data_IF_359731101075
#
_entry.id   IF_359731101075
#
_cell.length_a   1.000
_cell.length_b   1.000
_cell.length_c   1.000
_cell.angle_alpha   90.00
_cell.angle_beta   90.00
_cell.angle_gamma   90.00
#
_symmetry.space_group_name_H-M   'P 1'
#
loop_
_entity.id
_entity.type
_entity.pdbx_description
1 polymer ?
#
# COMPACT_ATOMS: atom_id res chain seq x y z
N UNK A 1 11.98 -56.01 9.28
CA UNK A 1 11.97 -55.12 8.45
C UNK A 1 10.91 -53.98 9.03
N UNK A 2 10.83 -53.52 9.91
CA UNK A 2 9.72 -52.09 10.42
C UNK A 2 9.67 -51.10 9.83
N UNK A 3 8.32 -50.46 9.89
CA UNK A 3 8.14 -48.93 9.72
C UNK A 3 8.47 -48.48 8.30
N UNK A 4 7.60 -48.43 7.23
CA UNK A 4 7.43 -47.43 6.40
C UNK A 4 6.30 -46.49 7.29
N UNK A 5 6.69 -45.54 8.06
CA UNK A 5 5.34 -44.62 8.37
C UNK A 5 4.29 -43.84 7.64
N UNK A 6 3.34 -44.43 7.82
CA UNK A 6 2.31 -43.23 7.13
C UNK A 6 2.20 -41.97 6.89
N UNK A 7 2.65 -41.41 6.45
CA UNK A 7 2.60 -39.93 5.88
C UNK A 7 1.45 -39.44 6.15
N UNK A 8 0.87 -38.94 7.40
CA UNK A 8 -0.35 -38.48 7.30
C UNK A 8 -0.58 -36.89 6.36
N UNK A 9 -1.18 -37.16 5.46
CA UNK A 9 -0.71 -35.58 4.22
C UNK A 9 -2.23 -34.80 5.12
N UNK A 10 -1.65 -34.23 6.36
CA UNK A 10 -2.46 -32.74 6.70
C UNK A 10 -2.23 -31.63 5.91
N UNK A 11 -3.14 -32.46 4.48
CA UNK A 11 -3.56 -31.26 3.37
C UNK A 11 -3.98 -29.95 3.94
N UNK A 12 -3.00 -29.32 3.79
CA UNK A 12 -2.81 -27.42 3.73
C UNK A 12 -4.33 -27.20 3.17
N UNK A 13 -5.37 -27.17 4.24
CA UNK A 13 -6.56 -26.23 3.50
C UNK A 13 -6.06 -24.72 3.34
N UNK A 14 -5.57 -24.73 2.05
CA UNK A 14 -5.72 -23.36 1.50
C UNK A 14 -6.58 -22.46 1.98
N UNK A 15 -6.58 -21.57 3.15
CA UNK A 15 -7.58 -20.89 3.89
C UNK A 15 -7.90 -19.65 2.57
N UNK A 16 -9.53 -19.92 2.20
CA UNK A 16 -9.85 -18.51 1.50
C UNK A 16 -9.09 -17.64 1.88
N UNK A 17 -8.33 -16.90 0.42
CA UNK A 17 -8.07 -15.64 -0.14
C UNK A 17 -8.75 -14.64 0.37
N UNK A 18 -7.92 -13.42 1.47
CA UNK A 18 -9.04 -11.99 2.15
C UNK A 18 -8.75 -11.19 1.21
N UNK A 19 -9.60 -10.40 0.21
CA UNK A 19 -9.54 -9.33 -0.72
C UNK A 19 -10.88 -8.41 0.45
N UNK A 20 -10.25 -6.56 0.73
CA UNK A 20 -11.07 -6.01 0.99
C UNK A 20 -10.70 -4.97 0.16
N UNK A 21 -12.30 -4.16 -0.11
CA UNK A 21 -12.21 -3.34 -0.86
C UNK A 21 -12.27 -2.32 -0.03
N UNK A 22 -11.35 -0.63 -0.80
CA UNK A 22 -11.45 0.47 -0.76
C UNK A 22 -12.59 1.48 0.50
N UNK A 23 -13.87 0.76 -0.16
CA UNK A 23 -15.05 1.67 0.84
C UNK A 23 -14.81 0.58 1.85
N UNK A 24 -15.48 -0.44 2.38
CA UNK A 24 -15.08 -1.04 3.68
C UNK A 24 -13.74 -0.79 4.18
N UNK A 25 -12.80 -0.64 4.07
CA UNK A 25 -11.74 -0.21 4.68
C UNK A 25 -12.10 0.75 5.39
N UNK A 26 -12.50 2.16 4.83
CA UNK A 26 -12.39 3.53 5.29
C UNK A 26 -13.61 3.58 5.96
N UNK A 27 -14.39 2.71 6.24
CA UNK A 27 -15.62 2.34 6.88
C UNK A 27 -15.03 1.85 8.19
N UNK A 28 -14.67 1.02 7.88
CA UNK A 28 -13.58 0.10 9.23
C UNK A 28 -12.57 1.19 10.01
N UNK A 29 -12.18 1.79 9.45
CA UNK A 29 -11.10 2.80 9.73
C UNK A 29 -12.07 4.15 10.72
N UNK A 30 -13.04 4.45 10.08
CA UNK A 30 -13.92 5.87 10.66
C UNK A 30 -14.62 4.89 11.91
N UNK A 31 -15.11 3.86 12.00
CA UNK A 31 -15.74 2.82 12.80
C UNK A 31 -14.59 3.46 14.05
N UNK A 32 -13.28 2.77 14.22
CA UNK A 32 -12.66 2.39 15.36
C UNK A 32 -12.31 4.09 15.56
N UNK A 33 -11.93 4.76 14.91
CA UNK A 33 -11.54 6.23 14.99
C UNK A 33 -12.56 6.68 15.78
N UNK A 34 -14.14 6.64 15.59
CA UNK A 34 -14.92 7.02 16.27
C UNK A 34 -15.54 6.31 17.63
N UNK A 35 -14.71 5.41 17.95
CA UNK A 35 -15.03 4.30 18.96
C UNK A 35 -13.75 4.94 20.38
N UNK A 36 -14.38 5.31 20.93
CA UNK A 36 -13.68 6.01 22.51
C UNK A 36 -13.67 4.08 23.38
N UNK A 37 -12.91 3.55 23.83
CA UNK A 37 -11.68 2.57 24.49
C UNK A 37 -12.26 2.62 25.83
N UNK A 38 -12.45 4.12 26.54
CA UNK A 38 -12.40 4.67 27.66
C UNK A 38 -11.09 4.29 28.35
N UNK A 39 -9.79 4.07 27.68
CA UNK A 39 -8.70 3.71 28.35
C UNK A 39 -7.39 4.11 26.74
N UNK A 40 -6.64 4.78 27.90
CA UNK A 40 -5.38 5.43 26.77
C UNK A 40 -4.59 4.34 26.68
N UNK A 41 -4.54 3.26 26.95
CA UNK A 41 -3.34 2.45 25.72
C UNK A 41 -4.15 1.80 25.04
N UNK A 42 -5.00 1.48 25.31
CA UNK A 42 -6.31 0.76 24.12
C UNK A 42 -6.28 1.95 23.14
N UNK A 43 -6.84 2.98 23.18
CA UNK A 43 -7.11 4.16 22.56
C UNK A 43 -5.95 4.34 21.52
N UNK A 44 -4.70 4.49 22.25
CA UNK A 44 -3.50 4.30 21.52
C UNK A 44 -2.80 3.03 20.53
N UNK A 45 -3.38 2.02 21.30
CA UNK A 45 -3.45 0.86 20.69
C UNK A 45 -4.28 0.77 19.11
N UNK A 46 -5.57 1.12 19.71
CA UNK A 46 -6.57 1.19 18.14
C UNK A 46 -5.64 2.50 17.31
N UNK A 47 -5.10 3.42 17.21
CA UNK A 47 -4.96 4.11 16.70
C UNK A 47 -3.85 4.07 15.69
N UNK A 48 -2.55 3.13 16.88
CA UNK A 48 -1.33 2.75 15.89
C UNK A 48 -1.90 1.54 15.05
N UNK A 49 -2.89 0.69 15.47
CA UNK A 49 -3.14 -0.47 14.57
C UNK A 49 -4.35 -0.29 12.93
N UNK A 50 -4.95 1.42 13.58
CA UNK A 50 -5.78 1.73 12.27
C UNK A 50 -4.68 2.60 11.35
N UNK A 51 -3.56 3.05 11.85
CA UNK A 51 -2.80 3.93 10.99
C UNK A 51 -1.55 2.82 10.63
N UNK A 52 -1.40 1.59 11.08
CA UNK A 52 -0.70 1.03 10.07
C UNK A 52 -1.05 -0.04 9.28
N UNK A 53 -2.67 -0.18 9.33
CA UNK A 53 -3.54 -1.19 8.42
C UNK A 53 -4.15 0.11 6.94
N UNK A 54 -3.97 1.39 7.70
CA UNK A 54 -3.69 2.27 6.29
C UNK A 54 -2.87 2.51 5.17
N UNK A 55 -1.37 2.20 6.14
CA UNK A 55 -0.29 2.25 5.55
C UNK A 55 0.11 0.78 4.89
N UNK A 56 -0.31 0.22 5.12
CA UNK A 56 -0.37 -1.76 4.55
C UNK A 56 -1.34 -1.40 3.31
N UNK A 57 -2.51 -0.75 3.67
CA UNK A 57 -3.43 -0.23 2.20
C UNK A 57 -3.02 0.47 0.90
N UNK A 58 -2.14 1.45 1.56
CA UNK A 58 -1.50 2.52 0.31
C UNK A 58 -0.40 1.94 -0.35
N UNK A 59 1.04 1.22 1.01
CA UNK A 59 2.21 0.94 0.20
C UNK A 59 1.80 -0.37 -0.09
N UNK A 60 1.47 -1.06 0.34
CA UNK A 60 1.27 -2.36 0.28
C UNK A 60 2.53 -3.28 0.78
N UNK A 61 2.65 -3.01 2.21
CA UNK A 61 3.86 -3.27 3.15
C UNK A 61 3.34 -4.22 4.13
N UNK A 62 4.18 -4.96 4.79
CA UNK A 62 3.81 -5.98 5.73
C UNK A 62 3.83 -5.04 6.93
N UNK A 63 3.20 -4.92 8.43
CA UNK A 63 2.83 -4.43 9.53
C UNK A 63 4.32 -3.95 10.04
N UNK A 64 5.35 -5.14 9.86
CA UNK A 64 6.53 -4.93 9.85
C UNK A 64 7.35 -4.12 9.24
N UNK A 65 7.06 -4.36 8.06
CA UNK A 65 7.81 -2.74 6.90
C UNK A 65 7.67 -2.06 7.55
N UNK A 66 6.42 -1.19 7.60
CA UNK A 66 5.98 0.33 8.39
C UNK A 66 6.70 0.20 9.70
N UNK A 67 6.96 -0.73 10.48
CA UNK A 67 7.91 -0.54 11.64
C UNK A 67 9.18 0.37 11.57
N UNK A 68 9.46 -0.45 10.32
CA UNK A 68 11.06 -0.37 9.73
C UNK A 68 11.09 1.37 8.93
N UNK A 69 9.67 2.02 8.57
CA UNK A 69 9.87 3.15 8.13
C UNK A 69 10.91 3.95 8.88
N UNK A 70 12.08 5.00 8.17
CA UNK A 70 12.66 5.99 8.97
C UNK A 70 12.70 7.18 8.86
N UNK A 71 11.66 7.93 7.56
CA UNK A 71 11.35 9.37 7.91
C UNK A 71 9.98 9.43 8.08
N UNK A 72 9.66 8.59 8.96
CA UNK A 72 7.98 8.52 9.52
C UNK A 72 7.49 10.06 9.91
N UNK A 73 8.42 10.31 11.05
CA UNK A 73 8.03 11.54 12.00
C UNK A 73 8.94 12.43 11.41
N UNK A 74 10.23 12.43 11.03
CA UNK A 74 11.51 13.49 10.73
C UNK A 74 11.90 13.24 8.97
N UNK A 75 12.33 14.13 8.65
CA UNK A 75 13.29 13.99 7.45
C UNK A 75 14.12 13.03 7.19
N UNK A 76 14.87 12.47 6.23
CA UNK A 76 16.17 11.71 6.33
C UNK A 76 17.03 12.07 5.00
N UNK A 77 18.39 12.11 5.14
CA UNK A 77 19.14 12.32 3.82
C UNK A 77 19.74 10.89 3.47
N UNK A 78 19.37 10.40 2.64
CA UNK A 78 20.59 9.36 1.89
C UNK A 78 21.12 9.36 0.75
N UNK A 79 22.51 9.15 0.38
CA UNK A 79 23.13 9.64 -0.68
C UNK A 79 22.88 10.73 -1.33
N UNK A 80 23.10 11.83 -0.67
CA UNK A 80 22.71 13.18 -0.85
C UNK A 80 21.09 13.36 -1.07
N UNK A 81 20.23 12.67 -1.09
CA UNK A 81 19.25 12.62 -1.24
C UNK A 81 17.84 13.05 0.11
N UNK A 82 17.48 14.39 -0.16
CA UNK A 82 16.58 14.07 1.08
C UNK A 82 14.88 13.64 0.84
N UNK A 83 14.50 13.39 1.57
CA UNK A 83 13.23 12.12 1.95
C UNK A 83 12.30 13.09 2.61
N UNK A 84 11.20 13.84 2.50
CA UNK A 84 10.65 14.57 3.49
C UNK A 84 10.00 13.69 4.61
N UNK A 85 9.57 14.08 5.77
CA UNK A 85 8.64 13.17 6.86
C UNK A 85 7.28 12.68 6.14
N UNK A 86 7.19 11.78 6.12
CA UNK A 86 6.15 11.27 6.14
C UNK A 86 4.21 11.88 6.90
N UNK A 87 4.54 12.09 8.25
CA UNK A 87 3.98 13.56 8.78
C UNK A 87 4.10 14.68 8.21
N UNK A 88 5.18 15.28 7.53
CA UNK A 88 4.92 16.61 7.02
C UNK A 88 3.51 16.63 5.82
N UNK A 89 2.35 17.33 6.30
CA UNK A 89 1.37 17.51 5.10
C UNK A 89 1.72 18.40 4.07
N UNK A 90 2.97 18.81 3.54
CA UNK A 90 3.20 19.17 2.43
C UNK A 90 4.07 18.01 1.66
N UNK A 91 4.46 16.86 2.21
CA UNK A 91 5.14 15.90 1.63
C UNK A 91 3.99 15.45 0.52
N UNK A 92 3.76 15.58 -0.35
CA UNK A 92 3.18 15.19 -2.08
C UNK A 92 3.52 13.77 -2.31
N UNK A 93 4.85 13.57 -2.28
CA UNK A 93 5.44 12.58 -3.07
C UNK A 93 5.38 11.30 -2.17
N UNK A 94 5.15 11.57 -0.12
CA UNK A 94 5.25 10.27 0.39
C UNK A 94 6.12 9.01 0.35
N UNK A 95 7.45 9.45 -0.46
CA UNK A 95 8.43 8.43 -0.54
C UNK A 95 8.60 7.40 0.76
N UNK A 96 8.19 6.76 1.58
CA UNK A 96 8.71 5.79 2.43
C UNK A 96 9.89 4.94 2.61
N UNK A 97 10.95 5.42 3.20
CA UNK A 97 12.40 4.98 3.30
C UNK A 97 12.50 3.86 4.21
N UNK A 98 12.29 2.75 3.77
CA UNK A 98 12.28 1.51 4.45
C UNK A 98 13.86 0.84 5.11
N UNK A 99 13.54 1.03 6.25
CA UNK A 99 15.23 0.79 7.10
C UNK A 99 15.46 -0.87 6.55
N UNK A 100 16.92 -1.17 7.49
CA UNK A 100 17.12 -2.75 8.30
C UNK A 100 16.19 -3.36 9.07
N UNK A 101 16.49 -2.44 10.10
CA UNK A 101 15.61 -2.91 11.11
C UNK A 101 14.12 -1.91 11.48
N UNK A 102 13.70 -2.56 12.47
CA UNK A 102 12.31 -1.64 12.73
C UNK A 102 12.77 -0.90 14.16
N UNK A 103 11.60 -0.17 15.00
CA UNK A 103 11.79 0.30 15.61
C UNK A 103 12.09 -0.06 17.27
N UNK A 104 11.63 -1.50 17.00
CA UNK A 104 11.93 -2.27 17.79
C UNK A 104 13.32 -3.33 17.63
N UNK A 105 14.02 -3.03 17.00
CA UNK A 105 15.62 -3.23 16.81
C UNK A 105 15.50 -4.75 16.48
N UNK A 106 14.80 -5.00 15.64
CA UNK A 106 14.93 -6.09 14.28
C UNK A 106 15.12 -6.03 13.56
N UNK A 107 15.90 -6.94 12.23
CA UNK A 107 15.96 -6.76 11.10
C UNK A 107 14.92 -7.16 10.64
N UNK A 108 14.32 -6.79 8.92
CA UNK A 108 13.62 -7.05 8.24
C UNK A 108 13.84 -7.64 7.17
N UNK A 109 13.69 -9.04 6.85
CA UNK A 109 14.15 -9.73 6.15
C UNK A 109 14.12 -8.89 4.70
N UNK A 110 13.73 -8.20 4.41
CA UNK A 110 13.41 -7.37 2.98
C UNK A 110 14.91 -6.76 2.63
N UNK A 111 15.57 -5.94 3.63
CA UNK A 111 16.53 -4.68 3.25
C UNK A 111 16.25 -3.32 3.20
N UNK A 112 17.00 -2.49 2.79
CA UNK A 112 16.79 -1.24 2.72
C UNK A 112 16.35 -0.72 1.19
N UNK A 113 15.24 -0.19 1.62
CA UNK A 113 14.36 -0.06 0.06
C UNK A 113 13.39 1.43 0.13
N UNK A 114 13.05 1.71 -1.19
CA UNK A 114 12.30 3.16 -1.16
C UNK A 114 11.04 2.40 -1.59
N UNK A 115 9.84 3.01 -0.79
CA UNK A 115 8.55 2.41 -1.70
C UNK A 115 7.39 4.04 -1.39
N UNK A 116 6.69 3.06 -2.66
CA UNK A 116 6.02 4.43 -3.55
C UNK A 116 4.51 4.44 -2.57
N UNK A 117 3.94 5.09 -2.68
CA UNK A 117 2.11 5.16 -2.37
C UNK A 117 1.61 4.83 -3.83
N UNK A 118 1.06 3.52 -3.17
CA UNK A 118 -0.18 3.39 -4.80
C UNK A 118 -1.46 4.25 -5.06
N UNK A 119 -1.73 4.77 -4.46
CA UNK A 119 -2.29 6.32 -4.96
C UNK A 119 -1.88 7.42 -3.91
N UNK A 120 -1.77 8.85 -5.04
CA UNK A 120 -1.29 10.23 -4.64
C UNK A 120 -2.46 10.46 -4.11
N UNK A 121 -3.87 10.70 -4.43
CA UNK A 121 -4.86 11.29 -4.47
C UNK A 121 -4.79 11.69 -2.92
N UNK A 122 -4.89 13.32 -2.63
CA UNK A 122 -4.78 14.09 -2.02
C UNK A 122 -6.42 13.80 -0.82
N UNK A 123 -7.09 13.55 -1.38
CA UNK A 123 -8.33 12.97 -0.78
C UNK A 123 -8.61 11.78 -0.06
N UNK A 124 -7.84 10.52 -0.77
CA UNK A 124 -7.71 9.54 -0.14
C UNK A 124 -6.39 9.27 1.02
N UNK A 125 -5.72 10.51 0.51
CA UNK A 125 -4.60 10.58 1.92
C UNK A 125 -5.33 10.52 2.82
N UNK A 126 -5.97 11.74 2.97
CA UNK A 126 -6.34 12.42 4.39
C UNK A 126 -7.43 11.95 4.83
N UNK A 127 -8.41 11.43 4.01
CA UNK A 127 -8.94 10.00 4.22
C UNK A 127 -8.38 8.71 5.57
N UNK A 128 -7.41 8.21 4.64
CA UNK A 128 -6.62 7.55 5.57
C UNK A 128 -5.90 7.92 6.76
N UNK A 129 -5.62 9.24 6.93
CA UNK A 129 -5.02 9.49 8.06
C UNK A 129 -3.57 9.39 7.68
N UNK A 130 -2.79 9.78 6.63
CA UNK A 130 -1.16 9.01 6.57
C UNK A 130 -0.84 10.14 7.08
N UNK A 131 -0.91 11.69 7.33
CA UNK A 131 0.11 12.52 8.15
C UNK A 131 -0.02 12.22 9.65
N UNK A 132 -0.91 11.65 9.86
CA UNK A 132 -1.18 11.63 11.04
C UNK A 132 -0.19 10.09 12.03
N UNK A 133 0.99 10.34 12.00
CA UNK A 133 1.94 8.97 12.16
C UNK A 133 1.48 8.25 13.34
N UNK A 134 1.26 7.37 13.64
CA UNK A 134 1.00 6.16 14.78
C UNK A 134 1.41 5.19 14.76
N UNK A 135 2.53 4.77 15.22
CA UNK A 135 2.84 3.22 15.55
C UNK A 135 2.90 2.75 16.83
N UNK A 136 1.92 1.65 16.95
CA UNK A 136 1.69 0.96 18.21
C UNK A 136 2.32 0.24 19.32
N UNK A 137 2.84 0.26 19.98
CA UNK A 137 3.74 -0.01 21.04
C UNK A 137 3.72 -1.22 20.94
N UNK A 138 5.16 -1.93 21.27
CA UNK A 138 5.37 -3.42 21.13
C UNK A 138 6.40 -3.80 22.37
N UNK A 139 6.25 -4.82 23.12
CA UNK A 139 7.38 -5.13 23.83
C UNK A 139 8.07 -6.73 23.31
N UNK A 140 7.54 -7.14 21.91
CA UNK A 140 8.02 -8.15 21.55
C UNK A 140 9.09 -7.90 20.60
N UNK A 141 10.30 -7.80 20.49
CA UNK A 141 10.96 -7.68 19.28
C UNK A 141 11.43 -8.53 17.77
N UNK A 142 10.00 -9.36 18.11
CA UNK A 142 9.96 -10.38 16.75
C UNK A 142 9.50 -9.55 15.54
N UNK A 143 9.74 -9.48 14.25
CA UNK A 143 8.97 -8.90 13.42
C UNK A 143 7.52 -9.29 13.37
N UNK A 144 7.89 -10.44 13.18
CA UNK A 144 6.82 -11.57 13.15
C UNK A 144 5.55 -11.87 14.36
N UNK A 145 6.02 -11.60 15.49
CA UNK A 145 5.12 -11.10 16.34
C UNK A 145 3.84 -9.96 16.72
N UNK A 146 4.91 -8.83 16.14
CA UNK A 146 4.52 -7.57 15.50
C UNK A 146 3.03 -7.85 14.44
N UNK A 147 3.54 -8.57 13.16
CA UNK A 147 2.52 -8.70 12.21
C UNK A 147 1.76 -9.73 12.65
N UNK A 148 1.89 -10.54 13.79
CA UNK A 148 0.80 -11.70 14.21
C UNK A 148 0.27 -10.96 15.22
N UNK A 149 0.37 -9.70 16.01
CA UNK A 149 -0.47 -8.69 17.03
C UNK A 149 -1.49 -7.62 15.85
N UNK A 150 -0.93 -7.66 14.94
CA UNK A 150 -1.62 -6.80 13.77
C UNK A 150 -2.71 -7.70 13.53
N UNK A 151 -2.91 -8.77 13.05
CA UNK A 151 -3.84 -9.82 12.69
C UNK A 151 -5.25 -10.79 14.20
N UNK A 152 -4.14 -10.08 15.24
CA UNK A 152 -5.08 -10.48 16.61
C UNK A 152 -5.95 -9.27 16.71
N UNK A 153 -5.07 -7.73 16.54
CA UNK A 153 -6.20 -7.09 16.71
C UNK A 153 -6.99 -6.73 15.70
N UNK A 154 -7.20 -7.25 14.53
CA UNK A 154 -7.92 -6.94 13.45
C UNK A 154 -9.37 -7.96 13.90
N UNK A 155 -9.26 -9.21 14.18
CA UNK A 155 -9.63 -10.31 14.61
C UNK A 155 -10.29 -10.11 15.69
N UNK A 156 -9.85 -9.52 17.05
CA UNK A 156 -10.59 -9.00 18.15
C UNK A 156 -11.54 -7.76 17.93
N UNK A 157 -11.59 -6.44 16.58
CA UNK A 157 -12.03 -5.88 16.38
C UNK A 157 -12.87 -6.20 15.13
N UNK A 158 -13.47 -7.51 14.86
CA UNK A 158 -14.29 -8.18 13.50
C UNK A 158 -13.84 -7.82 12.57
N UNK A 159 -12.88 -6.95 11.97
CA UNK A 159 -12.79 -6.54 10.60
C UNK A 159 -13.25 -7.01 9.68
N UNK A 160 -13.05 -9.05 9.84
CA UNK A 160 -13.35 -9.97 9.04
C UNK A 160 -11.82 -10.35 8.23
N UNK A 161 -10.92 -9.48 8.78
CA UNK A 161 -9.89 -10.10 7.81
C UNK A 161 -8.67 -10.40 8.86
N UNK A 162 -8.28 -11.66 8.69
CA UNK A 162 -7.51 -12.11 9.57
C UNK A 162 -5.87 -13.00 8.53
N UNK A 163 -5.81 -12.08 7.23
CA UNK A 163 -4.73 -12.45 6.35
C UNK A 163 -4.29 -10.85 5.67
N UNK A 164 -2.93 -10.21 6.95
CA UNK A 164 -2.37 -9.25 6.46
C UNK A 164 -1.67 -9.16 4.98
N UNK A 165 -1.82 -10.40 4.02
CA UNK A 165 -2.12 -10.24 2.60
C UNK A 165 -3.61 -9.52 2.10
N UNK A 166 -4.18 -9.19 2.67
CA UNK A 166 -6.01 -8.46 2.10
C UNK A 166 -5.83 -7.10 2.07
N UNK A 167 -4.63 -6.35 2.66
CA UNK A 167 -4.64 -4.90 2.07
C UNK A 167 -3.28 -4.94 1.70
N UNK A 168 -2.23 -6.02 1.10
CA UNK A 168 -1.40 -6.50 0.02
C UNK A 168 -2.06 -6.07 -1.55
N UNK A 169 -2.97 -7.03 -1.39
CA UNK A 169 -3.98 -7.27 -2.43
C UNK A 169 -4.83 -5.77 -3.04
N UNK A 170 -5.35 -5.22 -1.93
CA UNK A 170 -5.84 -3.92 -2.36
C UNK A 170 -5.27 -2.56 -2.89
N UNK A 171 -3.49 -2.93 -2.25
CA UNK A 171 -2.71 -2.20 -2.54
C UNK A 171 -2.35 -1.92 -3.99
N UNK A 172 -2.29 -3.48 -4.01
CA UNK A 172 -2.04 -4.04 -5.59
C UNK A 172 -3.20 -3.42 -6.93
N UNK A 173 -4.14 -3.68 -6.44
CA UNK A 173 -5.35 -3.08 -7.36
C UNK A 173 -5.46 -1.70 -6.84
N UNK A 174 -5.66 -0.93 -5.99
CA UNK A 174 -4.87 0.64 -5.83
C UNK A 174 -3.83 1.12 -7.37
N UNK A 175 -2.57 0.32 -7.16
CA UNK A 175 -2.06 0.81 -8.05
C UNK A 175 -1.84 0.70 -9.16
N UNK A 176 -2.78 -0.64 -9.41
CA UNK A 176 -3.09 -0.79 -10.97
C UNK A 176 -4.05 -0.07 -11.43
N UNK A 177 -5.18 0.80 -10.77
CA UNK A 177 -6.03 1.79 -10.86
C UNK A 177 -5.52 3.02 -11.12
N UNK A 178 -4.55 3.33 -10.45
CA UNK A 178 -3.57 4.22 -10.31
C UNK A 178 -2.50 4.33 -11.67
N UNK A 179 -2.47 3.47 -12.47
CA UNK A 179 -1.82 2.94 -14.04
C UNK A 179 -0.34 2.86 -13.62
N UNK A 180 -0.24 2.39 -12.18
CA UNK A 180 1.52 2.22 -11.58
C UNK A 180 2.22 0.73 -12.35
N UNK A 181 3.38 0.94 -13.38
CA UNK A 181 3.59 0.00 -13.52
C UNK A 181 4.03 -0.94 -12.61
N UNK A 182 3.86 -2.73 -12.98
CA UNK A 182 3.66 -3.87 -12.40
C UNK A 182 5.34 -3.64 -11.31
N UNK A 183 6.09 -3.52 -12.14
CA UNK A 183 7.82 -3.37 -11.92
C UNK A 183 7.80 -2.41 -10.58
N UNK A 184 7.22 -1.45 -10.65
CA UNK A 184 7.52 -0.26 -9.96
C UNK A 184 6.56 -0.53 -8.80
N UNK A 185 5.36 -1.20 -8.54
CA UNK A 185 4.43 -2.09 -7.13
C UNK A 185 5.84 -2.91 -6.65
N UNK A 186 5.98 -3.64 -7.58
CA UNK A 186 6.84 -5.07 -7.27
C UNK A 186 8.03 -4.71 -6.43
N UNK A 187 8.61 -3.73 -7.01
CA UNK A 187 10.01 -3.39 -6.59
C UNK A 187 9.60 -2.55 -5.09
N UNK A 188 8.39 -1.79 -5.06
CA UNK A 188 7.81 -1.29 -3.49
C UNK A 188 7.22 -2.05 -3.05
N UNK A 189 7.03 -3.28 -2.88
CA UNK A 189 6.39 -4.34 -2.12
C UNK A 189 7.97 -5.24 -1.65
N UNK A 190 8.92 -5.19 -2.58
CA UNK A 190 10.19 -6.18 -1.86
C UNK A 190 9.79 -7.12 -2.54
N UNK A 191 9.40 -7.33 -3.82
CA UNK A 191 8.85 -8.98 -4.70
C UNK A 191 9.50 -8.58 -5.94
N UNK A 192 9.90 -9.97 -6.96
CA UNK A 192 10.02 -9.71 -8.27
C UNK A 192 8.50 -9.78 -9.08
N UNK A 193 9.31 -9.68 -9.99
CA UNK A 193 8.14 -9.78 -10.92
C UNK A 193 6.70 -10.59 -10.88
N UNK A 194 7.30 -11.89 -10.76
CA UNK A 194 6.97 -13.12 -10.99
C UNK A 194 6.01 -13.35 -9.55
N UNK A 195 6.78 -12.98 -8.70
CA UNK A 195 5.82 -13.54 -7.08
C UNK A 195 4.56 -12.38 -7.74
N UNK A 196 4.54 -11.27 -8.24
CA UNK A 196 3.83 -10.04 -7.90
C UNK A 196 2.69 -11.10 -9.32
N UNK A 197 2.67 -11.42 -10.31
CA UNK A 197 2.01 -12.18 -11.13
C UNK A 197 1.01 -13.56 -10.75
N UNK A 198 2.03 -14.58 -10.19
CA UNK A 198 1.66 -15.44 -9.70
C UNK A 198 0.56 -15.49 -7.98
N UNK A 199 0.63 -14.53 -7.50
CA UNK A 199 -0.18 -13.94 -6.44
C UNK A 199 -1.20 -13.10 -6.38
N UNK A 200 -1.43 -12.20 -7.05
CA UNK A 200 -2.44 -10.95 -7.32
C UNK A 200 -2.83 -10.96 -8.33
N UNK A 201 -2.27 -11.15 -9.68
CA UNK A 201 -3.15 -11.37 -11.27
C UNK A 201 -4.48 -12.66 -11.03
N UNK A 202 -3.96 -13.48 -10.18
CA UNK A 202 -5.15 -14.95 -10.57
C UNK A 202 -6.26 -14.56 -9.22
N UNK A 203 -6.25 -12.93 -8.55
CA UNK A 203 -7.47 -13.40 -7.44
C UNK A 203 -7.91 -11.82 -7.46
N UNK A 204 -8.68 -11.82 -8.04
CA UNK A 204 -9.77 -10.68 -8.20
C UNK A 204 -11.01 -10.48 -7.71
N UNK A 205 -12.00 -9.71 -7.16
CA UNK A 205 -13.50 -9.52 -6.78
C UNK A 205 -13.62 -8.67 -8.12
N UNK A 206 -14.57 -10.02 -8.56
CA UNK A 206 -15.48 -8.95 -9.64
C UNK A 206 -15.72 -7.54 -9.90
N UNK A 207 -16.03 -7.20 -8.52
CA UNK A 207 -16.25 -5.41 -8.82
C UNK A 207 -15.10 -4.45 -8.81
N UNK A 208 -13.90 -4.91 -8.39
CA UNK A 208 -12.52 -4.45 -8.28
C UNK A 208 -12.36 -5.00 -10.41
N UNK A 209 -12.84 -6.35 -10.64
CA UNK A 209 -12.10 -6.26 -11.92
C UNK A 209 -12.85 -5.27 -12.75
N UNK A 210 -14.06 -4.95 -12.61
CA UNK A 210 -15.07 -4.04 -13.61
C UNK A 210 -13.90 -2.55 -12.97
N UNK A 211 -13.87 -2.41 -12.16
CA UNK A 211 -12.98 -0.90 -11.90
C UNK A 211 -11.63 -0.98 -12.74
N UNK A 212 -11.21 -2.13 -12.52
CA UNK A 212 -9.66 -2.08 -13.78
C UNK A 212 -9.76 -2.09 -14.87
N UNK A 213 -10.91 -3.04 -15.35
CA UNK A 213 -11.14 -2.75 -16.54
C UNK A 213 -12.14 -1.90 -17.64
N UNK A 214 -12.52 -0.85 -16.59
CA UNK A 214 -13.39 -0.01 -16.92
C UNK A 214 -12.77 1.03 -16.73
N UNK A 215 -11.45 1.37 -15.93
CA UNK A 215 -10.66 2.34 -15.50
C UNK A 215 -9.21 1.88 -16.90
N UNK A 216 -8.94 0.89 -17.32
CA UNK A 216 -8.22 0.81 -17.68
C UNK A 216 -8.27 1.29 -19.53
N UNK A 217 -9.59 1.75 -20.10
CA UNK A 217 -9.99 3.03 -20.54
C UNK A 217 -9.32 4.33 -20.83
N UNK A 218 -8.91 4.32 -19.16
CA UNK A 218 -8.19 6.22 -18.77
C UNK A 218 -6.92 5.97 -18.62
N UNK A 219 -6.07 4.99 -18.98
CA UNK A 219 -4.58 5.37 -19.21
C UNK A 219 -4.34 6.38 -20.54
N UNK A 220 -3.82 7.39 -19.94
CA UNK A 220 -3.05 8.62 -20.99
C UNK A 220 -3.07 7.79 -22.25
N UNK A 221 -3.66 7.93 -23.41
CA UNK A 221 -2.92 7.35 -24.83
C UNK A 221 -1.34 7.77 -24.39
N UNK A 222 -0.39 7.11 -25.64
CA UNK A 222 0.54 7.66 -25.67
C UNK A 222 0.99 8.78 -26.25
N UNK A 223 1.85 9.88 -26.06
CA UNK A 223 1.70 11.38 -26.54
C UNK A 223 1.72 11.45 -27.58
N UNK A 224 1.67 10.40 -28.81
CA UNK A 224 1.81 10.96 -29.89
C UNK A 224 0.30 10.31 -30.13
N UNK A 225 -0.53 9.09 -29.72
CA UNK A 225 -1.93 9.38 -30.05
C UNK A 225 -2.66 9.88 -29.62
N UNK A 226 -1.99 10.37 -28.54
CA UNK A 226 -3.26 11.60 -27.42
C UNK A 226 -3.09 13.21 -28.76
N UNK A 227 -1.81 13.74 -29.73
CA UNK A 227 -2.03 14.42 -30.06
C UNK A 227 -2.58 14.37 -31.37
N UNK A 228 -2.49 12.67 -32.05
CA UNK A 228 -3.94 12.35 -33.08
C UNK A 228 -5.03 12.26 -32.90
N UNK A 229 -5.33 11.90 -31.32
CA UNK A 229 -6.62 12.02 -31.07
C UNK A 229 -7.20 13.36 -30.97
N UNK A 230 -6.44 14.59 -30.50
CA UNK A 230 -7.14 15.76 -30.29
C UNK A 230 -7.18 16.41 -31.73
N UNK A 231 -6.25 16.20 -32.56
CA UNK A 231 -6.61 16.52 -34.38
C UNK A 231 -8.05 15.56 -34.66
N UNK A 232 -8.14 14.46 -34.49
CA UNK A 232 -9.64 14.04 -34.83
C UNK A 232 -10.33 14.95 -34.09
N UNK A 233 -10.60 15.51 -33.31
CA UNK A 233 -11.87 16.16 -32.70
C UNK A 233 -11.79 17.59 -33.11
N UNK A 234 -10.40 17.99 -33.97
CA UNK A 234 -10.51 19.29 -34.35
C UNK A 234 -9.64 20.41 -33.56
N UNK A 235 -9.08 19.82 -32.19
CA UNK A 235 -8.03 20.42 -31.80
C UNK A 235 -6.68 20.34 -31.82
N UNK A 236 -5.64 21.94 -31.85
CA UNK A 236 -4.60 21.54 -32.14
C UNK A 236 -3.54 21.61 -30.87
N UNK A 237 -2.98 20.08 -31.53
CA UNK A 237 -2.26 19.88 -29.86
C UNK A 237 -0.71 21.04 -30.06
N UNK A 238 -0.81 21.60 -31.07
CA UNK A 238 0.47 22.77 -31.12
C UNK A 238 0.19 23.72 -30.67
N UNK A 239 -0.99 24.54 -29.65
CA UNK A 239 -1.62 25.63 -29.61
C UNK A 239 -0.61 25.61 -27.86
N UNK A 240 -0.45 26.71 -27.91
CA UNK A 240 0.62 27.18 -26.41
C UNK A 240 0.04 26.59 -25.05
N UNK A 241 -1.12 26.63 -24.68
CA UNK A 241 -1.85 26.17 -23.53
C UNK A 241 -2.32 24.55 -23.60
N UNK A 242 -2.48 24.05 -24.99
CA UNK A 242 -2.60 22.31 -24.92
C UNK A 242 -1.05 21.80 -25.08
N UNK A 243 -0.04 22.67 -25.18
CA UNK A 243 1.38 22.08 -24.82
C UNK A 243 1.46 21.99 -23.85
N UNK A 244 0.84 23.19 -22.94
CA UNK A 244 1.66 23.21 -21.55
C UNK A 244 0.73 21.73 -20.59
N UNK A 245 -0.80 22.00 -21.06
CA UNK A 245 -1.58 20.79 -20.58
C UNK A 245 -0.86 19.79 -21.10
N UNK A 246 -0.17 19.32 -22.10
CA UNK A 246 0.31 18.04 -22.28
C UNK A 246 2.05 17.59 -21.86
N UNK A 247 2.24 18.73 -21.36
CA UNK A 247 3.60 19.05 -21.14
C UNK A 247 3.67 18.37 -19.39
N UNK A 248 2.27 19.22 -18.88
CA UNK A 248 2.05 18.87 -17.38
C UNK A 248 1.73 17.48 -17.62
N UNK A 249 0.63 16.79 -17.93
CA UNK A 249 -0.01 15.49 -18.30
C UNK A 249 1.22 14.27 -18.35
N UNK A 250 2.07 14.52 -19.45
CA UNK A 250 3.13 13.59 -20.16
C UNK A 250 4.11 13.95 -19.43
N UNK A 251 4.42 14.64 -18.30
CA UNK A 251 5.77 15.22 -17.44
C UNK A 251 6.93 15.26 -18.36
N UNK A 252 7.28 16.21 -19.39
CA UNK A 252 7.67 16.22 -20.87
C UNK A 252 8.76 17.68 -20.39
N UNK A 253 10.42 16.98 -20.22
CA UNK A 253 11.48 18.23 -20.13
C UNK A 253 11.31 19.29 -21.06
N UNK A 254 11.47 20.23 -20.75
CA UNK A 254 11.89 21.30 -21.32
C UNK A 254 12.56 21.38 -22.79
#
# INVERSE_FOLDING_TARGET
MEKLEKINPTQTVFTKSQSIDLDTLLGLLNKERNTDYRSVPENQARDGWCWVSAMCALYGLRPSEIAAGQNLTKPIKIDGITFPAISDPQNTELVLVIGEFTYFGSSTKTGQRLAVPMSKDKTLINRLGIHNVCLPITTSKNPNSFNNNHRLWLNRHDWGITQAYAFRHLANQLGEMNGIPQEIRARSFGHSVAVNDGKYKKRRNLATELGILTRHQRQPLPLDMGKQALTNIGINPDLPEVKAILRTIYQLDD
#
